data_IF_673653455507
#
_entry.id   IF_673653455507
#
_cell.length_a   1.000
_cell.length_b   1.000
_cell.length_c   1.000
_cell.angle_alpha   90.00
_cell.angle_beta   90.00
_cell.angle_gamma   90.00
#
_symmetry.space_group_name_H-M   'P 1'
#
loop_
_entity.id
_entity.type
_entity.pdbx_description
1 polymer ?
#
# COMPACT_ATOMS: atom_id res chain seq x y z
N UNK A 1 -12.62 -31.94 -12.44
CA UNK A 1 -12.94 -30.78 -11.34
C UNK A 1 -12.69 -29.81 -11.38
N UNK A 2 -12.50 -28.78 -11.62
CA UNK A 2 -11.83 -27.48 -11.72
C UNK A 2 -12.10 -26.72 -10.42
N UNK A 3 -11.84 -26.52 -9.05
CA UNK A 3 -11.97 -25.77 -8.00
C UNK A 3 -11.24 -24.23 -8.59
N UNK A 4 -12.74 -23.82 -7.85
CA UNK A 4 -12.48 -21.85 -8.29
C UNK A 4 -11.77 -21.50 -6.74
N UNK A 5 -10.67 -22.02 -6.71
CA UNK A 5 -9.80 -20.90 -5.54
C UNK A 5 -10.34 -19.70 -5.29
N UNK A 6 -11.54 -19.45 -4.38
CA UNK A 6 -12.29 -18.22 -4.01
C UNK A 6 -10.51 -17.86 -3.35
N UNK A 7 -10.25 -16.85 -3.88
CA UNK A 7 -9.20 -16.33 -3.19
C UNK A 7 -9.69 -15.45 -2.16
N UNK A 8 -9.57 -15.45 -0.80
CA UNK A 8 -10.19 -14.75 0.18
C UNK A 8 -9.44 -13.60 0.03
N UNK A 9 -10.66 -12.28 0.33
CA UNK A 9 -10.24 -11.27 0.11
C UNK A 9 -9.26 -10.52 0.98
N UNK A 10 -7.88 -10.20 0.88
CA UNK A 10 -7.12 -9.73 1.64
C UNK A 10 -7.57 -8.54 2.85
N UNK A 11 -7.14 -8.45 3.63
CA UNK A 11 -7.21 -8.06 4.49
C UNK A 11 -6.62 -6.42 3.95
N UNK A 12 -5.69 -6.19 3.29
CA UNK A 12 -5.59 -4.66 2.93
C UNK A 12 -5.78 -4.39 1.73
N UNK A 13 -7.24 -5.22 1.30
CA UNK A 13 -7.93 -4.08 0.17
C UNK A 13 -8.70 -3.35 0.51
N UNK A 14 -9.11 -2.57 0.10
CA UNK A 14 -9.50 -1.50 0.24
C UNK A 14 -8.90 -0.04 -0.08
N UNK A 15 -9.35 1.20 0.71
CA UNK A 15 -8.84 2.77 0.67
C UNK A 15 -8.28 2.70 2.29
N UNK A 16 -7.22 3.49 1.58
CA UNK A 16 -6.20 3.77 2.48
C UNK A 16 -6.01 5.21 2.77
N UNK A 17 -6.10 5.85 4.08
CA UNK A 17 -5.90 7.41 3.92
C UNK A 17 -4.85 7.25 4.44
N UNK A 18 -3.72 7.84 4.02
CA UNK A 18 -2.28 8.23 4.58
C UNK A 18 -1.92 9.65 4.15
N UNK A 19 -0.64 10.17 4.77
CA UNK A 19 -0.03 11.29 4.57
C UNK A 19 1.15 11.60 3.30
N UNK A 20 1.99 12.55 3.04
CA UNK A 20 2.38 12.20 2.14
C UNK A 20 3.80 12.97 2.87
N UNK A 21 4.74 13.36 2.54
CA UNK A 21 6.39 14.10 3.09
C UNK A 21 6.25 15.29 3.45
N UNK A 22 5.10 16.17 2.97
CA UNK A 22 4.53 17.30 3.63
C UNK A 22 3.51 17.35 4.56
N UNK A 23 3.07 16.11 4.84
CA UNK A 23 2.25 15.62 5.88
C UNK A 23 0.70 16.01 5.20
N UNK A 24 0.60 16.24 4.08
CA UNK A 24 -0.50 16.40 3.27
C UNK A 24 -1.31 15.51 3.06
N UNK A 25 -2.48 14.99 3.71
CA UNK A 25 -3.61 13.38 3.30
C UNK A 25 -3.46 13.45 1.91
N UNK A 26 -3.94 11.92 1.47
CA UNK A 26 -3.73 11.36 0.43
C UNK A 26 -4.65 10.24 0.26
N UNK A 27 -5.00 9.27 -0.31
CA UNK A 27 -5.95 8.16 -0.18
C UNK A 27 -5.25 7.35 -1.22
N UNK A 28 -5.21 5.88 -0.84
CA UNK A 28 -4.23 4.70 -1.63
C UNK A 28 -5.55 3.62 -1.80
N UNK A 29 -6.17 3.55 -2.84
CA UNK A 29 -6.74 2.05 -3.24
C UNK A 29 -6.13 1.17 -3.68
N UNK A 30 -6.53 -0.10 -2.62
CA UNK A 30 -5.42 -1.56 -3.24
C UNK A 30 -7.37 -2.20 -3.34
N UNK A 31 -6.95 -2.72 -4.59
CA UNK A 31 -8.12 -3.42 -5.24
C UNK A 31 -7.62 -5.09 -5.46
N UNK A 32 -8.80 -5.92 -5.12
CA UNK A 32 -8.83 -7.41 -5.17
C UNK A 32 -8.03 -8.15 -6.23
N UNK A 33 -7.80 -7.08 -7.44
CA UNK A 33 -6.46 -7.75 -8.73
C UNK A 33 -5.63 -7.32 -8.72
N UNK A 34 -4.73 -7.31 -7.28
CA UNK A 34 -3.57 -6.63 -7.29
C UNK A 34 -3.23 -5.31 -8.07
N UNK A 35 -4.27 -4.34 -8.47
CA UNK A 35 -3.92 -3.10 -9.10
C UNK A 35 -3.95 -2.06 -7.53
N UNK A 36 -2.99 -0.99 -7.49
CA UNK A 36 -3.19 0.38 -6.67
C UNK A 36 -3.27 1.65 -7.63
N UNK A 37 -4.28 1.97 -6.95
CA UNK A 37 -3.92 4.26 -7.35
C UNK A 37 -4.16 4.26 -6.14
N UNK A 38 -3.51 5.73 -6.24
CA UNK A 38 -3.44 6.67 -5.39
C UNK A 38 -3.67 8.09 -5.97
N UNK A 39 -4.53 8.98 -4.64
CA UNK A 39 -4.86 10.06 -5.28
C UNK A 39 -4.12 11.35 -5.38
N UNK A 40 -2.77 11.10 -4.91
CA UNK A 40 -1.60 11.87 -4.82
C UNK A 40 -1.19 12.24 -6.35
N UNK A 41 -1.15 13.57 -6.87
CA UNK A 41 -0.30 13.64 -7.87
C UNK A 41 -1.07 13.82 -9.03
N UNK A 42 -1.03 13.87 -10.59
CA UNK A 42 -2.02 12.84 -11.45
C UNK A 42 -2.85 11.62 -11.69
N UNK A 43 -2.80 11.02 -10.54
CA UNK A 43 -3.28 9.69 -10.33
C UNK A 43 -2.15 8.50 -10.34
N UNK A 44 -1.22 8.83 -9.17
CA UNK A 44 0.09 7.81 -9.34
C UNK A 44 -0.55 5.89 -9.10
N UNK A 45 -0.61 5.26 -10.02
CA UNK A 45 -0.92 4.01 -10.46
C UNK A 45 0.01 2.81 -10.31
N UNK A 46 0.03 1.37 -9.97
CA UNK A 46 1.01 0.38 -9.58
C UNK A 46 0.13 -0.73 -9.61
N UNK A 47 0.75 -2.14 -8.56
CA UNK A 47 0.56 -3.16 -8.33
C UNK A 47 0.55 -2.88 -7.19
N UNK A 48 -0.33 -4.34 -6.36
CA UNK A 48 0.20 -4.29 -4.95
C UNK A 48 -0.02 -6.07 -4.76
N UNK A 49 0.85 -6.55 -3.69
CA UNK A 49 0.56 -7.93 -3.31
C UNK A 49 0.90 -7.65 -1.71
N UNK A 50 0.42 -8.87 -0.91
CA UNK A 50 0.14 -9.45 0.31
C UNK A 50 1.68 -9.84 0.69
N UNK A 51 1.76 -9.69 1.52
CA UNK A 51 3.58 -10.35 2.01
C UNK A 51 3.47 -10.40 3.78
N UNK A 52 3.02 -11.78 4.27
CA UNK A 52 2.70 -11.46 5.90
C UNK A 52 1.61 -10.59 6.42
N UNK A 53 2.60 -9.66 7.43
CA UNK A 53 1.32 -8.64 7.93
C UNK A 53 1.53 -7.71 7.43
N UNK A 54 1.81 -7.16 5.65
CA UNK A 54 1.96 -6.16 5.24
C UNK A 54 1.52 -6.59 3.71
N UNK A 55 0.83 -4.86 3.30
CA UNK A 55 0.76 -4.98 1.42
C UNK A 55 2.19 -3.74 1.30
N UNK A 56 2.52 -4.53 0.05
CA UNK A 56 4.00 -4.18 -0.96
C UNK A 56 3.23 -3.66 -2.23
N UNK A 57 3.16 -2.19 -2.46
CA UNK A 57 2.72 -1.22 -3.16
C UNK A 57 3.76 -1.30 -4.93
N UNK A 58 3.91 -1.33 -5.60
CA UNK A 58 5.00 -0.96 -6.55
C UNK A 58 4.44 0.11 -7.40
N UNK A 59 4.90 1.29 -7.39
CA UNK A 59 4.14 2.67 -7.89
C UNK A 59 5.05 2.14 -9.50
N UNK A 60 4.15 2.60 -10.60
CA UNK A 60 4.65 3.25 -11.90
C UNK A 60 5.71 4.38 -11.42
N UNK A 61 6.17 4.81 -10.47
CA UNK A 61 6.96 6.10 -10.89
C UNK A 61 8.65 5.32 -10.37
N UNK A 62 8.37 3.66 -9.71
CA UNK A 62 9.54 3.06 -9.48
C UNK A 62 9.29 3.47 -7.78
N UNK A 63 8.89 4.10 -6.94
CA UNK A 63 8.72 4.33 -5.82
C UNK A 63 7.82 2.65 -5.29
N UNK A 64 8.08 2.02 -3.84
CA UNK A 64 7.80 1.11 -3.03
C UNK A 64 6.79 2.22 -1.79
N UNK A 65 5.48 1.43 -1.72
CA UNK A 65 5.00 1.92 -0.18
C UNK A 65 4.77 0.27 0.21
N UNK A 66 4.87 -0.01 1.60
CA UNK A 66 4.85 -0.63 2.53
C UNK A 66 3.43 -0.09 3.50
N UNK A 67 2.31 -0.92 3.62
CA UNK A 67 1.30 -0.75 4.51
C UNK A 67 1.48 -2.16 4.87
N UNK A 68 1.83 -1.86 6.97
CA UNK A 68 2.47 -2.88 7.96
C UNK A 68 1.37 -2.99 8.48
N UNK A 69 0.63 -3.84 9.20
CA UNK A 69 -0.61 -4.11 10.38
C UNK A 69 0.79 -4.23 11.29
N UNK A 70 0.32 -3.59 12.54
CA UNK A 70 0.99 -3.52 14.16
C UNK A 70 0.29 -3.77 14.70
N UNK A 71 -0.26 -5.15 15.72
CA UNK A 71 -1.25 -5.08 16.45
C UNK A 71 -2.58 -4.72 15.65
N UNK A 72 -3.31 -3.59 16.30
CA UNK A 72 -4.67 -2.77 15.81
C UNK A 72 -4.61 -1.66 15.19
N UNK A 73 -3.30 -1.40 14.91
CA UNK A 73 -2.66 -0.35 13.98
C UNK A 73 -1.99 -0.36 12.73
N UNK A 74 -2.16 0.51 11.73
CA UNK A 74 -1.39 0.15 10.26
C UNK A 74 -0.51 1.35 10.08
N UNK A 75 0.62 0.92 9.78
CA UNK A 75 1.18 2.26 9.45
C UNK A 75 2.18 1.61 7.76
N UNK A 76 2.01 3.10 7.11
CA UNK A 76 2.66 3.53 5.99
C UNK A 76 4.17 3.87 5.60
N UNK A 77 5.45 3.04 5.44
CA UNK A 77 6.36 3.40 4.44
C UNK A 77 6.50 3.48 3.13
N UNK A 78 7.40 4.16 3.07
CA UNK A 78 7.40 4.64 1.47
C UNK A 78 9.09 4.85 1.46
N UNK A 79 9.44 4.15 0.05
CA UNK A 79 10.62 3.76 -0.22
C UNK A 79 10.87 4.53 -1.83
N UNK A 80 12.07 4.70 -1.90
CA UNK A 80 12.49 5.55 -3.32
C UNK A 80 12.88 4.35 -4.27
N UNK A 81 13.05 4.78 -5.51
CA UNK A 81 13.30 3.50 -7.08
C UNK A 81 14.72 2.94 -6.09
N UNK A 82 14.62 1.32 -6.03
CA UNK A 82 16.34 0.85 -5.67
C UNK A 82 16.38 1.25 -4.05
N UNK A 83 15.73 1.72 -3.25
CA UNK A 83 15.54 1.47 -2.13
C UNK A 83 15.51 0.04 -1.36
N UNK A 84 16.77 0.27 -0.02
CA UNK A 84 16.03 -1.49 0.28
C UNK A 84 15.12 -0.61 1.33
N UNK A 85 14.22 -2.15 1.52
CA UNK A 85 12.87 -1.80 2.20
C UNK A 85 13.41 -1.87 3.86
N UNK A 86 14.48 -2.48 3.93
CA UNK A 86 14.89 -2.54 5.47
C UNK A 86 15.94 -1.64 5.88
N UNK A 87 15.79 -0.27 4.87
CA UNK A 87 16.34 0.98 5.30
C UNK A 87 15.61 1.53 6.21
N UNK A 88 15.78 2.79 6.61
CA UNK A 88 15.36 3.54 7.32
C UNK A 88 14.20 4.50 5.93
N UNK A 89 12.82 4.30 6.14
CA UNK A 89 12.03 5.24 4.72
C UNK A 89 12.44 6.26 4.67
N UNK A 90 11.91 6.49 3.16
CA UNK A 90 11.65 8.15 3.13
C UNK A 90 10.50 9.25 3.29
N UNK A 91 9.31 8.26 3.72
CA UNK A 91 8.26 8.50 4.14
C UNK A 91 8.24 7.18 5.33
N UNK A 92 7.00 8.44 6.54
CA UNK A 92 6.30 7.01 7.27
C UNK A 92 4.85 8.06 7.37
N UNK A 93 4.24 7.51 8.01
CA UNK A 93 2.73 7.84 8.78
C UNK A 93 1.95 6.56 8.65
N UNK A 94 1.12 7.65 10.17
CA UNK A 94 0.04 6.05 10.15
C UNK A 94 -1.16 5.93 8.43
N UNK A 95 -1.41 4.98 8.72
CA UNK A 95 -2.31 4.32 7.73
C UNK A 95 -3.82 3.96 8.18
N UNK A 96 -4.64 4.64 7.77
CA UNK A 96 -6.29 4.26 8.35
C UNK A 96 -7.26 3.87 7.33
N UNK A 97 -7.48 2.60 7.10
CA UNK A 97 -8.47 1.99 6.42
C UNK A 97 -10.03 2.88 6.20
N UNK A 98 -10.74 3.19 5.37
CA UNK A 98 -11.26 4.22 5.32
C UNK A 98 -12.73 3.29 4.23
N UNK A 99 -12.18 2.33 3.77
CA UNK A 99 -13.15 1.75 3.03
C UNK A 99 -12.37 0.00 2.86
#
# INVERSE_FOLDING_TARGET
MTSLSALAASAFEGVWKVKDTAGKPFEITLSSGGAAKATRGEGMTGTWKEEGDAALITWNTGWTTKITKQGNQYHKAAYRKGQSLDAAPANSSDAQKVK
#
